data_IF_148820207018
#
_entry.id   IF_148820207018
#
_cell.length_a   1.000
_cell.length_b   1.000
_cell.length_c   1.000
_cell.angle_alpha   90.00
_cell.angle_beta   90.00
_cell.angle_gamma   90.00
#
_symmetry.space_group_name_H-M   'P 1'
#
loop_
_entity.id
_entity.type
_entity.pdbx_description
1 polymer ?
#
# COMPACT_ATOMS: atom_id res chain seq x y z
N UNK A 1 -10.64 -34.52 50.61
CA UNK A 1 -11.40 -33.21 49.88
C UNK A 1 -10.40 -32.64 49.80
N UNK A 2 -10.26 -32.03 48.61
CA UNK A 2 -9.44 -31.19 47.81
C UNK A 2 -9.83 -30.59 46.65
N UNK A 3 -10.63 -29.43 46.76
CA UNK A 3 -11.66 -29.13 45.79
C UNK A 3 -10.50 -28.12 44.83
N UNK A 4 -10.42 -28.51 43.20
CA UNK A 4 -9.79 -27.47 42.81
C UNK A 4 -10.74 -26.82 42.21
N UNK A 5 -10.37 -25.08 42.63
CA UNK A 5 -11.30 -24.08 42.20
C UNK A 5 -10.74 -23.75 40.99
N UNK A 6 -11.73 -23.55 39.33
CA UNK A 6 -11.25 -23.23 37.86
C UNK A 6 -10.77 -22.14 37.88
N UNK A 7 -9.89 -21.99 37.33
CA UNK A 7 -9.62 -20.25 36.44
C UNK A 7 -11.09 -19.39 35.57
N UNK A 8 -10.68 -18.37 36.26
CA UNK A 8 -11.62 -17.60 35.40
C UNK A 8 -10.81 -16.97 34.31
N UNK A 9 -11.37 -17.64 33.16
CA UNK A 9 -11.01 -17.33 32.14
C UNK A 9 -11.82 -15.99 31.71
N UNK A 10 -11.37 -14.76 31.80
CA UNK A 10 -12.08 -13.57 31.22
C UNK A 10 -11.99 -14.04 29.47
N UNK A 11 -13.75 -13.81 29.90
CA UNK A 11 -14.58 -13.92 27.96
C UNK A 11 -14.42 -12.20 28.00
N UNK A 12 -13.49 -11.85 26.73
CA UNK A 12 -13.58 -10.45 26.36
C UNK A 12 -14.91 -10.59 25.53
N UNK A 13 -16.28 -9.78 25.25
CA UNK A 13 -17.33 -9.70 25.09
C UNK A 13 -17.25 -9.76 23.13
N UNK A 14 -17.40 -10.13 22.75
CA UNK A 14 -17.79 -10.79 21.21
C UNK A 14 -18.76 -9.28 20.93
N UNK A 15 -17.96 -7.83 20.62
CA UNK A 15 -18.64 -6.76 19.85
C UNK A 15 -19.57 -7.33 18.81
N UNK A 16 -20.19 -8.12 18.82
CA UNK A 16 -20.85 -8.27 17.20
C UNK A 16 -21.15 -6.64 16.58
N UNK A 17 -20.16 -6.32 15.65
CA UNK A 17 -20.82 -5.13 15.01
C UNK A 17 -21.65 -5.29 14.07
N UNK A 18 -23.14 -5.07 14.03
CA UNK A 18 -24.30 -5.64 12.94
C UNK A 18 -23.46 -3.81 11.89
N UNK A 19 -23.52 -4.11 11.18
CA UNK A 19 -23.83 -3.39 9.94
C UNK A 19 -25.42 -3.34 9.76
N UNK A 20 -26.13 -2.24 9.66
CA UNK A 20 -27.71 -2.35 9.91
C UNK A 20 -27.44 -2.01 8.02
N UNK A 21 -28.47 -2.60 7.74
CA UNK A 21 -28.88 -2.48 6.33
C UNK A 21 -29.60 -0.52 6.60
N UNK A 22 -29.08 0.28 5.41
CA UNK A 22 -29.35 1.01 5.30
C UNK A 22 -29.00 1.42 3.66
N UNK A 23 -29.97 0.84 2.87
CA UNK A 23 -29.67 1.37 1.22
C UNK A 23 -30.10 2.61 1.00
N UNK A 24 -28.68 3.21 1.05
CA UNK A 24 -28.82 4.60 0.02
C UNK A 24 -27.23 4.06 -0.27
N UNK A 25 -27.10 4.37 -1.69
CA UNK A 25 -25.59 3.97 -2.73
C UNK A 25 -25.24 5.40 -2.58
N UNK A 26 -24.84 6.16 -1.18
CA UNK A 26 -24.23 7.04 -1.27
C UNK A 26 -22.68 6.32 -2.06
N UNK A 27 -22.35 7.01 -3.46
CA UNK A 27 -21.27 6.60 -3.46
C UNK A 27 -19.75 7.74 -2.87
N UNK A 28 -19.40 6.63 -2.08
CA UNK A 28 -18.39 6.91 -1.04
C UNK A 28 -17.04 7.50 -1.64
N UNK A 29 -16.93 8.47 -2.06
CA UNK A 29 -15.66 9.33 -2.77
C UNK A 29 -15.03 9.45 -1.28
N UNK A 30 -13.38 9.50 -1.83
CA UNK A 30 -12.37 9.62 -1.26
C UNK A 30 -11.94 10.49 0.19
N UNK A 31 -12.59 12.10 -0.24
CA UNK A 31 -13.19 12.70 1.04
C UNK A 31 -13.98 12.10 1.93
N UNK A 32 -14.90 11.52 1.43
CA UNK A 32 -16.25 10.87 2.33
C UNK A 32 -15.57 9.68 3.52
N UNK A 33 -15.19 8.99 2.52
CA UNK A 33 -14.17 7.97 3.11
C UNK A 33 -13.40 8.59 4.09
N UNK A 34 -12.40 9.49 3.84
CA UNK A 34 -11.24 9.76 5.12
C UNK A 34 -12.14 10.41 6.22
N UNK A 35 -13.00 11.70 6.04
CA UNK A 35 -13.33 12.24 7.12
C UNK A 35 -14.42 10.37 7.47
N UNK A 36 -14.87 9.95 7.35
CA UNK A 36 -15.98 8.57 7.96
C UNK A 36 -14.80 8.11 8.78
N UNK A 37 -13.87 7.43 8.61
CA UNK A 37 -12.35 7.15 9.34
C UNK A 37 -11.81 7.81 9.56
N UNK A 38 -11.83 8.94 10.12
CA UNK A 38 -11.25 10.13 11.05
C UNK A 38 -10.87 9.38 12.56
N UNK A 39 -12.09 9.25 13.34
CA UNK A 39 -12.39 9.13 14.55
C UNK A 39 -11.31 7.91 15.02
N UNK A 40 -11.26 6.75 14.15
CA UNK A 40 -10.53 5.58 14.95
C UNK A 40 -9.23 5.82 13.85
N UNK A 41 -8.41 6.62 13.58
CA UNK A 41 -6.85 6.76 12.71
C UNK A 41 -7.03 8.39 13.29
N UNK A 42 -5.31 8.01 13.62
CA UNK A 42 -4.06 8.93 14.26
C UNK A 42 -3.29 9.99 12.48
N UNK A 43 -3.40 10.67 12.49
CA UNK A 43 -2.86 11.61 11.21
C UNK A 43 -3.64 11.47 10.13
N UNK A 44 -4.94 11.21 10.04
CA UNK A 44 -5.71 11.05 9.05
C UNK A 44 -5.71 12.48 8.34
N UNK A 45 -5.79 13.69 9.25
CA UNK A 45 -6.41 15.09 8.36
C UNK A 45 -5.18 15.67 7.74
N UNK A 46 -3.79 15.15 7.63
CA UNK A 46 -2.93 15.60 6.59
C UNK A 46 -3.41 15.08 5.33
N UNK A 47 -3.75 13.55 4.77
CA UNK A 47 -4.66 13.06 4.09
C UNK A 47 -5.93 14.05 3.58
N UNK A 48 -6.73 14.01 4.58
CA UNK A 48 -8.14 14.80 4.14
C UNK A 48 -7.73 16.22 3.59
N UNK A 49 -6.79 17.12 4.30
CA UNK A 49 -6.36 18.66 3.83
C UNK A 49 -5.90 18.16 2.01
N UNK A 50 -4.91 17.33 2.35
CA UNK A 50 -4.29 17.35 1.13
C UNK A 50 -5.36 16.81 -0.21
N UNK A 51 -6.30 15.87 0.03
CA UNK A 51 -7.45 15.77 -1.08
C UNK A 51 -8.36 15.97 -1.08
N UNK A 52 -8.37 16.94 0.17
CA UNK A 52 -9.69 17.99 -0.13
C UNK A 52 -9.14 19.85 -1.34
N UNK A 53 -7.81 19.44 -1.31
CA UNK A 53 -7.18 20.20 -2.25
C UNK A 53 -6.75 19.86 -3.94
N UNK A 54 -7.32 18.71 -4.33
CA UNK A 54 -7.69 18.29 -5.93
C UNK A 54 -8.77 17.85 -5.82
N UNK A 55 -9.54 18.19 -6.43
CA UNK A 55 -11.29 17.67 -7.10
C UNK A 55 -11.37 16.24 -7.56
N UNK A 56 -10.23 16.04 -8.56
CA UNK A 56 -10.08 14.51 -8.90
C UNK A 56 -9.65 13.64 -7.58
N UNK A 57 -8.80 13.69 -6.81
CA UNK A 57 -8.79 12.66 -6.24
C UNK A 57 -10.24 12.82 -4.89
N UNK A 58 -10.29 13.93 -4.42
CA UNK A 58 -11.89 14.23 -3.62
C UNK A 58 -12.84 13.38 -4.41
N UNK A 59 -13.28 13.18 -5.26
CA UNK A 59 -14.42 13.05 -6.26
C UNK A 59 -13.86 11.40 -6.75
N UNK A 60 -12.95 10.56 -6.32
CA UNK A 60 -12.66 9.73 -6.71
C UNK A 60 -13.24 8.45 -5.85
N UNK A 61 -14.18 7.72 -6.95
CA UNK A 61 -14.90 6.54 -5.98
C UNK A 61 -14.15 5.53 -5.07
N UNK A 62 -14.38 5.07 -3.89
CA UNK A 62 -13.95 4.21 -3.10
C UNK A 62 -14.95 3.32 -2.87
N UNK A 63 -14.52 1.70 -3.20
CA UNK A 63 -15.05 0.97 -2.71
C UNK A 63 -15.13 0.70 -1.22
N UNK A 64 -14.14 0.49 -0.80
CA UNK A 64 -13.45 0.03 0.38
C UNK A 64 -12.17 0.68 1.06
N UNK A 65 -12.01 0.78 2.35
CA UNK A 65 -10.63 1.31 3.03
C UNK A 65 -10.28 -0.26 3.31
N UNK A 66 -9.03 0.07 3.14
CA UNK A 66 -8.01 -1.44 3.11
C UNK A 66 -7.39 -1.25 4.38
N UNK A 67 -6.06 -0.56 4.47
CA UNK A 67 -5.58 -0.22 5.96
C UNK A 67 -4.71 1.07 6.15
N UNK A 68 -4.31 1.91 7.47
CA UNK A 68 -3.31 2.58 7.32
C UNK A 68 -1.97 1.90 7.88
N UNK A 69 -0.90 2.63 7.23
CA UNK A 69 0.32 2.42 8.28
C UNK A 69 0.58 3.78 8.42
N UNK A 70 1.99 3.96 9.29
CA UNK A 70 2.49 5.07 9.69
C UNK A 70 2.68 5.94 8.51
N UNK A 71 2.84 5.80 6.85
CA UNK A 71 3.21 7.00 6.49
C UNK A 71 2.07 6.75 5.25
N UNK A 72 1.25 5.69 5.46
CA UNK A 72 0.65 5.50 4.04
C UNK A 72 -0.68 5.23 4.40
N UNK A 73 -1.97 5.65 3.91
CA UNK A 73 -3.05 4.91 3.47
C UNK A 73 -3.72 4.16 2.46
N UNK A 74 -4.63 3.76 2.23
CA UNK A 74 -4.60 2.75 1.17
C UNK A 74 -6.20 2.07 1.19
N UNK A 75 -6.97 2.22 -0.10
CA UNK A 75 -7.83 1.81 -0.47
C UNK A 75 -8.18 1.11 -1.58
N UNK A 76 -9.18 0.61 -1.84
CA UNK A 76 -10.00 -0.21 -3.21
C UNK A 76 -10.64 0.93 -4.08
N UNK A 77 -10.50 1.17 -5.29
CA UNK A 77 -11.55 2.06 -5.94
C UNK A 77 -12.92 0.91 -6.18
N UNK A 78 -13.09 1.87 -6.79
CA UNK A 78 -14.71 1.15 -7.05
C UNK A 78 -14.68 0.55 -9.03
N UNK A 79 -13.38 1.17 -9.31
CA UNK A 79 -13.10 -0.19 -10.40
C UNK A 79 -12.16 -0.71 -10.40
N UNK A 80 -11.92 -1.44 -9.08
CA UNK A 80 -11.05 -2.50 -8.27
C UNK A 80 -9.30 -2.23 -8.50
N UNK A 81 -9.11 -0.78 -8.61
CA UNK A 81 -7.77 -0.36 -8.61
C UNK A 81 -7.46 -0.16 -6.72
N UNK A 82 -5.96 0.12 -6.88
CA UNK A 82 -5.87 0.15 -5.38
C UNK A 82 -4.87 1.47 -4.93
N UNK A 83 -5.86 2.68 -4.62
CA UNK A 83 -5.30 3.72 -4.52
C UNK A 83 -4.41 3.90 -3.07
N UNK A 84 -3.08 4.17 -3.41
CA UNK A 84 -2.21 4.19 -1.91
C UNK A 84 -1.94 6.20 -2.07
N UNK A 85 -2.37 7.00 -0.47
CA UNK A 85 -1.58 7.84 -0.63
C UNK A 85 -0.63 7.66 0.36
N UNK A 86 0.56 8.61 -0.09
CA UNK A 86 1.89 8.08 1.25
C UNK A 86 2.59 9.74 1.76
N UNK A 87 2.96 9.83 2.88
CA UNK A 87 3.80 11.12 3.36
C UNK A 87 4.64 10.98 2.73
N UNK A 88 5.46 11.53 1.75
CA UNK A 88 6.60 11.41 0.77
C UNK A 88 6.82 10.67 0.00
N UNK A 89 7.89 10.74 -0.97
CA UNK A 89 7.82 9.12 -2.12
C UNK A 89 7.83 7.87 -1.48
N UNK A 90 6.95 6.98 -2.32
CA UNK A 90 7.33 5.49 -1.62
C UNK A 90 8.18 5.28 -2.95
N UNK A 91 8.88 5.56 -3.26
CA UNK A 91 10.00 4.93 -3.97
C UNK A 91 11.88 5.46 -3.48
N UNK A 92 12.07 4.56 -3.21
CA UNK A 92 13.09 5.44 -2.26
C UNK A 92 13.99 6.02 -2.77
N UNK A 93 14.91 7.26 -2.73
CA UNK A 93 15.76 7.89 -3.54
C UNK A 93 15.18 7.96 -4.86
N UNK A 94 14.00 8.17 -5.24
CA UNK A 94 13.20 8.10 -6.44
C UNK A 94 13.78 7.14 -7.35
N UNK A 95 14.00 6.07 -7.16
CA UNK A 95 14.39 5.04 -8.39
C UNK A 95 13.34 5.25 -9.08
N UNK A 96 13.07 4.35 -10.22
CA UNK A 96 12.49 3.85 -10.85
C UNK A 96 11.09 2.76 -10.87
N UNK A 97 10.57 3.50 -11.23
CA UNK A 97 9.31 1.66 -10.95
C UNK A 97 9.89 0.28 -12.12
N UNK A 98 10.12 -0.66 -11.34
CA UNK A 98 10.79 -1.71 -12.07
C UNK A 98 9.36 -3.06 -12.25
N UNK A 99 9.88 -3.64 -13.07
CA UNK A 99 9.19 -5.07 -13.51
C UNK A 99 8.71 -6.16 -12.24
N UNK A 100 9.23 -5.98 -10.98
CA UNK A 100 9.07 -6.43 -9.53
C UNK A 100 8.27 -5.58 -9.37
N UNK A 101 7.92 -4.30 -9.47
CA UNK A 101 6.87 -3.77 -8.48
C UNK A 101 5.73 -3.79 -8.94
N UNK A 102 4.34 -3.14 -7.99
CA UNK A 102 3.29 -3.31 -8.29
C UNK A 102 3.55 -2.63 -9.33
N UNK A 103 2.19 -2.86 -10.95
CA UNK A 103 2.53 -2.16 -11.60
C UNK A 103 1.49 -0.48 -11.51
N UNK A 104 1.78 0.66 -11.79
CA UNK A 104 1.47 2.04 -11.31
C UNK A 104 0.44 2.41 -12.80
N UNK A 105 -0.98 2.73 -12.45
CA UNK A 105 -1.44 3.35 -13.43
C UNK A 105 -1.17 5.17 -13.75
N UNK A 106 -1.43 5.30 -12.86
CA UNK A 106 -1.43 6.47 -12.56
C UNK A 106 -0.35 6.81 -10.84
N UNK A 107 0.32 8.20 -11.02
CA UNK A 107 0.99 8.69 -9.77
C UNK A 107 1.12 10.04 -10.25
N UNK A 108 1.33 10.83 -8.81
CA UNK A 108 1.26 12.51 -8.77
C UNK A 108 1.77 12.51 -7.34
N UNK A 109 1.56 14.28 -7.02
CA UNK A 109 1.63 14.78 -5.80
C UNK A 109 0.70 16.17 -5.90
N UNK A 110 0.50 16.26 -4.39
CA UNK A 110 -0.29 17.27 -3.85
C UNK A 110 -0.07 17.09 -2.30
N UNK A 111 0.77 18.97 -2.71
CA UNK A 111 1.40 19.84 -1.38
C UNK A 111 2.21 17.90 -1.06
N UNK A 112 2.49 17.38 0.26
CA UNK A 112 3.28 16.56 0.88
C UNK A 112 3.11 15.19 0.64
N UNK A 113 1.72 15.13 -0.28
CA UNK A 113 1.09 14.00 -0.49
C UNK A 113 1.28 13.20 -1.36
N UNK A 114 2.12 11.88 -2.00
CA UNK A 114 2.13 11.47 -3.42
C UNK A 114 1.05 10.74 -3.11
N UNK A 115 0.44 10.09 -4.73
CA UNK A 115 -0.77 9.16 -4.55
C UNK A 115 -0.49 8.29 -5.72
N UNK A 116 -0.47 6.70 -5.26
CA UNK A 116 -0.68 5.97 -6.92
C UNK A 116 -1.64 5.17 -7.01
N UNK A 117 -2.12 4.92 -7.79
CA UNK A 117 -2.94 4.34 -8.65
C UNK A 117 -2.53 2.50 -9.32
N UNK A 118 -2.97 1.78 -8.21
CA UNK A 118 -1.67 0.47 -8.26
C UNK A 118 -2.95 -0.77 -8.78
N UNK A 119 -2.16 -1.51 -9.29
CA UNK A 119 -2.80 -2.82 -9.95
C UNK A 119 -3.41 -3.57 -8.82
N UNK A 120 -5.08 -3.96 -8.84
CA UNK A 120 -5.15 -4.80 -7.55
C UNK A 120 -4.12 -6.35 -7.60
N UNK A 121 -4.04 -6.19 -6.33
CA UNK A 121 -2.87 -7.83 -6.23
C UNK A 121 -3.87 -8.61 -5.55
N UNK A 122 -3.52 -10.07 -5.23
CA UNK A 122 -4.05 -11.23 -5.02
C UNK A 122 -3.19 -11.41 -3.71
N UNK A 123 -3.43 -12.08 -3.00
CA UNK A 123 -2.14 -12.49 -1.76
C UNK A 123 -3.00 -13.98 -1.40
N UNK A 124 -3.93 -14.48 -1.72
CA UNK A 124 -4.07 -15.72 -1.48
C UNK A 124 -3.62 -16.89 -2.42
N UNK A 125 -2.76 -18.25 -1.65
CA UNK A 125 -2.29 -18.88 -2.65
C UNK A 125 -0.51 -18.72 -2.52
N UNK A 126 -0.17 -17.64 -1.84
CA UNK A 126 0.93 -16.87 -1.73
C UNK A 126 1.95 -18.24 -0.99
N UNK A 127 3.19 -18.35 -1.15
CA UNK A 127 3.62 -19.57 -0.45
C UNK A 127 5.44 -18.98 -0.46
N UNK A 128 6.05 -19.13 0.62
CA UNK A 128 7.42 -18.96 1.01
C UNK A 128 8.67 -18.63 -0.12
N UNK A 129 8.48 -19.87 -0.91
CA UNK A 129 9.24 -19.84 -2.59
C UNK A 129 9.66 -18.57 -3.54
N UNK A 130 7.85 -18.04 -3.06
CA UNK A 130 7.41 -16.61 -3.91
C UNK A 130 8.38 -15.53 -3.45
N UNK A 131 8.21 -15.63 -2.19
CA UNK A 131 9.08 -14.05 -1.50
C UNK A 131 10.61 -14.55 -2.35
N UNK A 132 11.07 -15.55 -1.63
CA UNK A 132 12.59 -15.63 -2.62
C UNK A 132 12.52 -15.24 -4.20
N UNK A 133 11.75 -15.51 -4.90
CA UNK A 133 11.65 -14.95 -6.34
C UNK A 133 11.79 -13.91 -6.77
N UNK A 134 10.82 -12.79 -5.68
CA UNK A 134 10.97 -11.95 -5.70
C UNK A 134 12.26 -11.20 -5.37
N UNK A 135 12.69 -11.18 -4.22
CA UNK A 135 14.41 -11.16 -3.81
C UNK A 135 15.34 -11.53 -4.49
N UNK A 136 15.07 -12.32 -5.42
CA UNK A 136 16.11 -12.63 -6.56
C UNK A 136 15.46 -11.73 -7.49
N UNK A 137 14.46 -11.67 -8.37
CA UNK A 137 14.47 -10.28 -9.26
C UNK A 137 15.11 -8.83 -8.42
N UNK A 138 14.65 -8.41 -7.72
CA UNK A 138 14.88 -7.25 -6.76
C UNK A 138 16.48 -7.21 -7.12
N UNK A 139 17.25 -8.25 -6.30
CA UNK A 139 18.58 -8.17 -6.48
C UNK A 139 19.37 -8.69 -7.72
N UNK A 140 19.07 -8.97 -8.93
CA UNK A 140 18.86 -8.74 -10.21
C UNK A 140 19.24 -8.30 -10.73
N UNK A 141 18.34 -7.09 -10.75
CA UNK A 141 18.27 -5.71 -11.26
C UNK A 141 18.87 -4.96 -10.43
N UNK A 142 19.88 -5.47 -9.77
CA UNK A 142 21.03 -4.31 -8.75
C UNK A 142 20.20 -3.87 -7.57
N UNK A 143 19.48 -3.68 -7.20
CA UNK A 143 18.75 -3.48 -5.59
C UNK A 143 19.22 -4.46 -4.59
N UNK A 144 18.89 -3.82 -3.22
CA UNK A 144 18.96 -4.66 -2.06
C UNK A 144 17.41 -4.69 -1.73
N UNK A 145 17.24 -5.94 -1.22
CA UNK A 145 16.19 -6.32 -0.33
C UNK A 145 16.31 -5.72 1.07
N UNK A 146 15.14 -4.80 1.51
CA UNK A 146 15.10 -4.21 3.07
C UNK A 146 13.74 -4.27 3.41
N UNK A 147 13.55 -4.75 4.46
CA UNK A 147 12.22 -5.28 5.56
C UNK A 147 11.44 -6.23 4.55
N UNK A 148 12.12 -7.80 3.92
CA UNK A 148 11.38 -8.50 3.41
C UNK A 148 12.10 -9.34 3.80
N UNK A 149 11.70 -10.14 5.27
CA UNK A 149 11.77 -11.56 5.64
C UNK A 149 11.83 -13.04 5.04
N UNK A 150 12.50 -13.65 5.09
CA UNK A 150 11.96 -15.05 4.70
C UNK A 150 10.82 -15.56 5.25
N UNK A 151 10.02 -15.83 3.56
CA UNK A 151 8.27 -16.20 4.29
C UNK A 151 7.74 -15.39 4.53
N UNK A 152 7.92 -13.95 4.38
CA UNK A 152 6.77 -12.25 4.40
C UNK A 152 6.24 -12.51 3.43
N UNK A 153 4.85 -13.45 3.20
CA UNK A 153 4.17 -13.52 1.76
C UNK A 153 3.15 -11.97 1.91
N UNK A 154 3.15 -11.41 3.15
CA UNK A 154 2.44 -9.81 3.11
C UNK A 154 3.02 -8.82 2.34
N UNK A 155 4.35 -9.41 2.25
CA UNK A 155 4.99 -7.96 0.90
C UNK A 155 5.06 -8.29 -0.47
N UNK A 156 4.10 -9.49 -1.19
CA UNK A 156 4.15 -10.05 -2.12
C UNK A 156 2.54 -10.02 -2.77
N UNK A 157 2.28 -9.70 -3.79
CA UNK A 157 1.44 -9.96 -4.54
C UNK A 157 0.88 -10.94 -5.91
N UNK A 158 0.19 -11.32 -6.32
CA UNK A 158 0.05 -12.13 -7.68
C UNK A 158 -1.19 -11.02 -8.25
N UNK A 159 -0.99 -10.90 -9.36
CA UNK A 159 -1.90 -10.17 -10.83
C UNK A 159 -2.85 -11.82 -11.23
N UNK A 160 -3.85 -11.32 -11.90
CA UNK A 160 -4.83 -11.87 -12.45
C UNK A 160 -4.04 -12.87 -13.58
N UNK A 161 -3.15 -12.66 -14.20
CA UNK A 161 -2.19 -13.10 -15.25
C UNK A 161 -0.90 -14.12 -14.78
N UNK A 162 -1.09 -14.13 -13.12
CA UNK A 162 0.22 -15.21 -12.30
C UNK A 162 0.99 -14.39 -12.15
N UNK A 163 1.11 -13.31 -12.60
CA UNK A 163 2.75 -12.62 -12.06
C UNK A 163 2.74 -12.03 -10.61
N UNK A 164 3.76 -12.25 -10.27
CA UNK A 164 4.10 -11.83 -8.66
C UNK A 164 5.08 -10.50 -8.87
N UNK A 165 4.17 -9.49 -7.62
CA UNK A 165 5.01 -8.54 -7.77
C UNK A 165 5.66 -8.14 -6.22
N UNK A 166 6.47 -7.15 -5.88
CA UNK A 166 6.34 -6.54 -4.63
C UNK A 166 5.56 -5.31 -4.66
N UNK A 167 4.71 -5.33 -3.22
CA UNK A 167 3.85 -4.24 -2.94
C UNK A 167 4.32 -3.16 -2.60
N UNK A 168 5.32 -3.19 -1.45
CA UNK A 168 5.76 -2.21 -1.24
C UNK A 168 7.25 -1.66 -1.54
N UNK A 169 7.20 -0.44 -2.57
CA UNK A 169 8.65 -0.36 -3.55
C UNK A 169 9.77 0.12 -2.45
N UNK A 170 9.49 0.18 -0.81
CA UNK A 170 10.13 1.10 -0.31
C UNK A 170 11.11 -0.33 0.46
N UNK A 171 10.38 -1.57 0.16
CA UNK A 171 11.70 -2.72 0.62
C UNK A 171 12.81 -2.54 -0.79
N UNK A 172 12.80 -2.21 -1.77
CA UNK A 172 13.58 -2.04 -2.75
C UNK A 172 14.81 -1.14 -2.93
N UNK A 173 16.17 -0.92 -2.29
CA UNK A 173 16.60 0.07 -2.63
C UNK A 173 18.08 -0.17 -3.11
N UNK A 174 18.28 0.75 -3.51
CA UNK A 174 19.71 0.76 -4.17
C UNK A 174 20.74 0.34 -3.34
N UNK A 175 21.47 -0.47 -3.48
CA UNK A 175 22.82 -1.22 -2.76
C UNK A 175 23.58 -0.20 -2.19
N UNK A 176 24.25 0.75 -3.43
CA UNK A 176 24.84 2.11 -2.74
C UNK A 176 24.33 4.08 -3.39
N UNK A 177 24.94 4.36 -2.74
CA UNK A 177 24.57 5.84 -3.49
C UNK A 177 24.67 6.10 -4.73
N UNK A 178 26.26 5.32 -5.17
CA UNK A 178 26.44 5.73 -6.25
C UNK A 178 25.59 5.35 -7.66
N UNK A 179 25.10 3.60 -7.34
CA UNK A 179 23.52 3.50 -8.00
C UNK A 179 22.41 4.51 -8.73
N UNK A 180 22.52 5.05 -7.27
CA UNK A 180 21.38 6.40 -7.70
C UNK A 180 21.62 7.43 -8.50
N UNK A 181 22.74 7.80 -8.16
CA UNK A 181 23.54 9.14 -8.22
C UNK A 181 23.45 8.62 -9.93
N UNK A 182 24.30 7.69 -10.32
CA UNK A 182 24.60 6.52 -12.07
C UNK A 182 22.92 6.67 -12.85
N UNK A 183 21.77 6.44 -12.02
CA UNK A 183 20.27 6.46 -12.90
C UNK A 183 19.98 7.84 -13.21
N UNK A 184 20.04 8.57 -12.05
CA UNK A 184 19.72 10.08 -12.43
C UNK A 184 20.37 10.67 -13.71
N UNK A 185 21.94 10.41 -13.99
CA UNK A 185 22.68 11.08 -14.54
C UNK A 185 22.05 10.33 -15.76
N UNK A 186 22.03 8.86 -15.89
CA UNK A 186 21.32 8.26 -17.40
C UNK A 186 19.99 8.90 -18.00
N UNK A 187 19.03 9.16 -16.87
CA UNK A 187 17.62 9.54 -17.32
C UNK A 187 18.14 11.00 -17.61
N UNK A 188 18.79 11.85 -17.58
CA UNK A 188 19.38 13.23 -17.87
C UNK A 188 19.47 13.34 -19.40
N UNK A 189 20.70 12.01 -19.54
CA UNK A 189 21.09 12.05 -21.00
C UNK A 189 20.15 11.73 -21.69
N UNK A 190 19.09 10.02 -21.68
CA UNK A 190 18.26 10.25 -22.35
C UNK A 190 17.44 10.95 -22.33
N UNK A 191 17.00 12.31 -21.56
CA UNK A 191 15.85 12.97 -21.68
C UNK A 191 16.29 14.17 -22.90
N UNK A 192 17.82 14.08 -23.04
CA UNK A 192 18.23 15.18 -23.95
C UNK A 192 18.95 14.64 -24.93
N UNK A 193 18.48 13.34 -25.40
CA UNK A 193 18.68 13.03 -26.96
C UNK A 193 17.18 12.86 -27.65
#
# INVERSE_FOLDING_TARGET
MQTILPLNIYQNTNKKISFGNKNSYELNTLKTTLNKIKSNNSNIDVFIKAVSSSEKLANTKIKKFIMQGSRAIVFETDDNKILKLTKGNHFPLNRPAEDFDVPIYEKGKIGKIHYYLEEKLYQHGLSKPFVDTIKERIKNKGYRTFDIFDGDINQIGISKDGKLYLLDPECAKYKTIFHAIFNKAKKFILKNT
#
